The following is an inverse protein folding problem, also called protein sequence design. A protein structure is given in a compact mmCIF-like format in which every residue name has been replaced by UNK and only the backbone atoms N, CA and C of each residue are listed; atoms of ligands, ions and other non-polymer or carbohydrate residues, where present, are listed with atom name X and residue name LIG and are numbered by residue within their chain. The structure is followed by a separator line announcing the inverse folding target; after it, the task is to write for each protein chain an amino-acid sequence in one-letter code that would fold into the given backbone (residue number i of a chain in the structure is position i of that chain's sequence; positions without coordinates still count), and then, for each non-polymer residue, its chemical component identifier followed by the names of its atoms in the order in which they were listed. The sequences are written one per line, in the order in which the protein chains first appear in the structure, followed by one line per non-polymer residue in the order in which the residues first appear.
data_IF_751770271114
#
_entry.id   IF_751770271114
#
_cell.length_a   1.000
_cell.length_b   1.000
_cell.length_c   1.000
_cell.angle_alpha   90.00
_cell.angle_beta   90.00
_cell.angle_gamma   90.00
#
_symmetry.space_group_name_H-M   'P 1'
#
loop_
_entity.id
_entity.type
_entity.pdbx_description
1 polymer ?
#
# COMPACT_ATOMS: atom_id res chain seq x y z
N UNK A 1 29.34 10.08 5.37
CA UNK A 1 28.03 10.75 5.57
C UNK A 1 27.46 11.79 4.48
N UNK A 2 27.82 12.22 3.24
CA UNK A 2 27.78 13.25 2.32
C UNK A 2 26.81 11.99 1.54
N UNK A 3 27.58 10.58 1.28
CA UNK A 3 26.78 9.80 0.26
C UNK A 3 25.36 8.87 0.80
N UNK A 4 24.96 9.03 2.27
CA UNK A 4 24.00 8.73 2.84
C UNK A 4 22.92 9.91 2.77
N UNK A 5 23.28 10.81 2.81
CA UNK A 5 22.06 12.33 2.72
C UNK A 5 21.84 12.20 1.13
N UNK A 6 23.20 12.50 0.48
CA UNK A 6 22.16 11.73 -1.24
C UNK A 6 21.20 10.84 -1.49
N UNK A 7 21.51 9.54 -0.52
CA UNK A 7 20.73 8.33 -1.35
C UNK A 7 18.86 8.98 -0.05
N UNK A 8 19.10 8.98 0.86
CA UNK A 8 17.61 9.44 1.79
C UNK A 8 16.96 10.89 0.70
N UNK A 9 18.04 11.85 -0.09
CA UNK A 9 17.25 13.21 -0.72
C UNK A 9 16.50 12.31 -1.77
N UNK A 10 17.67 11.28 -2.77
CA UNK A 10 16.81 10.70 -3.75
C UNK A 10 15.36 9.86 -3.29
N UNK A 11 15.48 9.03 -1.74
CA UNK A 11 14.33 8.39 -1.77
C UNK A 11 13.04 9.17 -1.35
N UNK A 12 13.08 10.61 -1.00
CA UNK A 12 12.47 11.52 -0.59
C UNK A 12 11.27 12.49 -1.96
N UNK A 13 12.82 12.71 -2.75
CA UNK A 13 11.83 12.30 -4.06
C UNK A 13 11.52 11.65 -4.80
N UNK A 14 11.36 10.62 -5.03
CA UNK A 14 10.72 9.62 -5.17
C UNK A 14 9.24 9.59 -4.57
N UNK A 15 9.45 9.97 -3.30
CA UNK A 15 8.16 9.54 -2.53
C UNK A 15 6.95 10.86 -2.76
N UNK A 16 7.95 11.98 -3.73
CA UNK A 16 7.47 13.41 -3.43
C UNK A 16 6.51 13.09 -4.84
N UNK A 17 7.25 12.85 -5.87
CA UNK A 17 6.54 12.79 -7.11
C UNK A 17 6.30 11.68 -7.64
N UNK A 18 5.51 10.96 -6.90
CA UNK A 18 4.72 9.33 -6.98
C UNK A 18 3.15 10.52 -6.63
N UNK A 19 3.32 11.29 -5.99
CA UNK A 19 1.66 11.89 -5.31
C UNK A 19 1.29 13.33 -6.27
N UNK A 20 2.00 13.31 -6.91
CA UNK A 20 2.36 14.81 -7.97
C UNK A 20 1.05 14.56 -9.42
N UNK A 21 1.09 13.40 -10.00
CA UNK A 21 0.67 12.81 -10.78
C UNK A 21 -1.28 12.71 -10.62
N UNK A 22 -1.62 13.18 -10.32
CA UNK A 22 -3.03 13.62 -10.26
C UNK A 22 -3.92 13.90 -11.38
N UNK A 23 -3.60 12.96 -12.73
CA UNK A 23 -4.61 12.70 -13.10
C UNK A 23 -4.60 13.28 -14.72
N UNK A 24 -4.18 12.87 -15.94
CA UNK A 24 -4.74 12.84 -17.52
C UNK A 24 -3.79 12.10 -18.12
N UNK A 25 -5.01 11.25 -18.54
CA UNK A 25 -4.86 10.35 -20.13
C UNK A 25 -5.21 9.00 -19.70
N UNK A 26 -6.61 8.56 -20.09
CA UNK A 26 -6.64 7.58 -19.47
C UNK A 26 -6.39 5.81 -20.05
N UNK A 27 -5.10 6.18 -19.69
CA UNK A 27 -4.36 4.43 -19.51
C UNK A 27 -3.50 4.79 -18.84
N UNK A 28 -3.29 5.54 -17.70
CA UNK A 28 -2.09 5.79 -16.02
C UNK A 28 -1.93 4.43 -15.70
N UNK A 29 -0.40 3.81 -15.72
CA UNK A 29 -0.57 3.20 -14.43
C UNK A 29 -0.26 3.37 -13.08
N UNK A 30 -2.07 2.51 -12.60
CA UNK A 30 -2.53 2.78 -11.45
C UNK A 30 -1.77 1.97 -10.24
N UNK A 31 -1.19 2.72 -9.20
CA UNK A 31 -0.54 1.75 -7.99
C UNK A 31 -1.06 1.16 -7.08
N UNK A 32 -1.58 -0.02 -6.70
CA UNK A 32 -2.42 -1.06 -5.60
C UNK A 32 -1.73 -1.26 -4.65
N UNK A 33 -1.54 -0.41 -3.65
CA UNK A 33 -1.24 -0.54 -1.98
C UNK A 33 -1.62 -1.92 -1.29
N UNK A 34 -0.96 -2.62 -1.00
CA UNK A 34 -1.52 -3.58 -0.41
C UNK A 34 -0.84 -3.97 1.46
N UNK A 35 -1.50 -4.67 2.31
CA UNK A 35 -0.85 -4.44 3.70
C UNK A 35 -1.00 -5.82 4.19
N UNK A 36 -0.15 -7.19 4.23
CA UNK A 36 -0.30 -8.08 5.01
C UNK A 36 0.90 -8.38 5.66
N UNK A 37 0.47 -9.61 6.62
CA UNK A 37 1.61 -10.30 7.11
C UNK A 37 3.32 -10.45 6.95
N UNK A 38 4.14 -10.07 7.12
CA UNK A 38 5.22 -10.88 6.77
C UNK A 38 5.19 -12.71 6.69
N UNK A 39 6.42 -13.59 6.21
CA UNK A 39 5.95 -15.02 6.33
C UNK A 39 5.59 -15.10 5.27
N UNK A 40 4.75 -16.25 4.65
CA UNK A 40 4.56 -17.17 3.85
C UNK A 40 3.11 -16.22 3.24
N UNK A 41 2.53 -15.59 4.21
CA UNK A 41 1.29 -14.26 3.30
C UNK A 41 1.82 -13.45 2.30
N UNK A 42 3.27 -13.14 2.98
CA UNK A 42 4.09 -11.89 2.12
C UNK A 42 4.34 -12.91 0.62
N UNK A 43 4.42 -14.33 0.65
CA UNK A 43 4.97 -15.23 -0.21
C UNK A 43 3.66 -15.41 -1.58
N UNK A 44 2.81 -15.54 -0.75
CA UNK A 44 2.11 -15.94 -1.61
C UNK A 44 1.28 -14.66 -1.95
N UNK A 45 1.23 -12.95 -1.33
CA UNK A 45 1.01 -12.03 -2.04
C UNK A 45 1.73 -11.45 -2.71
N UNK A 46 3.07 -11.83 -3.25
CA UNK A 46 3.85 -11.66 -3.83
C UNK A 46 3.46 -12.30 -5.41
N UNK A 47 3.43 -13.28 -5.18
CA UNK A 47 2.91 -14.57 -6.24
C UNK A 47 1.67 -13.92 -7.07
N UNK A 48 0.67 -13.91 -6.05
CA UNK A 48 -0.88 -13.35 -6.59
C UNK A 48 -0.48 -11.67 -7.22
N UNK A 49 0.11 -11.20 -6.62
CA UNK A 49 0.50 -9.75 -6.92
C UNK A 49 0.70 -9.67 -8.77
N UNK A 50 2.23 -10.70 -8.88
CA UNK A 50 2.32 -10.92 -10.01
C UNK A 50 1.66 -11.80 -11.33
N UNK A 51 1.08 -12.34 -10.75
CA UNK A 51 -0.15 -12.88 -11.66
C UNK A 51 -1.55 -12.19 -12.11
N UNK A 52 -1.54 -11.63 -11.22
CA UNK A 52 -2.78 -9.92 -11.10
C UNK A 52 -2.15 -8.94 -12.05
N UNK A 53 -0.87 -8.89 -12.20
CA UNK A 53 -0.35 -7.86 -12.77
C UNK A 53 -0.15 -7.94 -14.27
N UNK A 54 -0.47 -9.66 -14.82
CA UNK A 54 -0.15 -9.78 -16.20
C UNK A 54 -1.34 -9.96 -16.97
N UNK A 55 -2.74 -9.82 -16.01
CA UNK A 55 -3.89 -9.84 -16.86
C UNK A 55 -4.01 -8.19 -16.76
N UNK A 56 -3.91 -7.24 -15.61
CA UNK A 56 -4.07 -6.04 -15.47
C UNK A 56 -2.14 -5.41 -15.62
N UNK A 57 -2.22 -4.79 -16.95
CA UNK A 57 -0.59 -4.47 -17.50
C UNK A 57 -0.68 -2.66 -17.24
N UNK A 58 -1.36 -2.16 -16.75
CA UNK A 58 -1.70 -0.82 -16.36
C UNK A 58 -2.16 -0.60 -14.41
N UNK A 59 -1.89 -2.03 -13.66
CA UNK A 59 -2.16 -1.83 -12.35
C UNK A 59 -0.67 -2.51 -11.87
N UNK A 60 -0.30 -1.54 -11.16
CA UNK A 60 1.34 -2.22 -10.17
C UNK A 60 0.98 -2.19 -9.04
N UNK A 61 1.19 -3.53 -8.27
CA UNK A 61 1.20 -3.92 -7.18
C UNK A 61 2.24 -3.02 -5.73
N UNK A 62 2.06 -2.58 -4.82
CA UNK A 62 2.99 -2.40 -4.12
C UNK A 62 2.73 -2.72 -2.23
N UNK A 63 3.70 -4.04 -2.08
CA UNK A 63 3.23 -4.45 -0.90
C UNK A 63 3.92 -3.68 0.29
N UNK A 64 3.36 -3.54 1.81
CA UNK A 64 4.04 -2.82 2.64
C UNK A 64 3.42 -3.82 3.43
N UNK A 65 5.05 -4.61 4.66
CA UNK A 65 4.83 -5.41 5.45
C UNK A 65 4.00 -4.93 6.84
N UNK A 66 2.61 -5.17 6.80
CA UNK A 66 1.75 -4.45 8.06
C UNK A 66 1.06 -6.07 8.54
N UNK A 67 1.26 -6.21 9.60
CA UNK A 67 -0.03 -7.65 10.48
C UNK A 67 -1.15 -7.16 10.45
N UNK A 68 -1.89 -8.45 10.64
CA UNK A 68 -3.60 -8.11 10.99
C UNK A 68 -4.12 -7.41 12.01
N UNK A 69 -3.38 -7.13 13.11
CA UNK A 69 -3.60 -7.02 14.22
C UNK A 69 -2.93 -5.46 14.29
N UNK A 70 -1.85 -4.97 13.85
CA UNK A 70 -1.50 -3.51 13.61
C UNK A 70 -2.41 -3.32 11.96
N UNK A 71 -2.18 -3.56 11.84
CA UNK A 71 -3.61 -2.86 10.17
C UNK A 71 -4.39 -1.83 10.78
N UNK A 72 -5.02 -2.68 11.81
CA UNK A 72 -6.51 -2.02 12.64
C UNK A 72 -6.38 -1.00 12.54
N UNK A 73 -4.96 -0.48 13.79
CA UNK A 73 -4.92 0.63 14.50
C UNK A 73 -4.12 1.29 13.50
N UNK A 74 -3.57 0.98 12.32
CA UNK A 74 -2.85 2.19 11.54
C UNK A 74 -3.53 2.73 10.52
N UNK A 75 -4.71 1.95 10.01
CA UNK A 75 -5.44 2.15 9.21
C UNK A 75 -6.35 3.58 9.84
N UNK A 76 -6.47 3.50 10.91
CA UNK A 76 -7.46 4.64 11.83
C UNK A 76 -6.51 5.83 11.43
N UNK A 77 -5.17 5.74 11.33
CA UNK A 77 -4.73 7.34 11.55
C UNK A 77 -4.25 7.28 9.89
N UNK A 78 -3.94 6.22 8.83
CA UNK A 78 -3.49 6.73 7.64
C UNK A 78 -4.47 6.62 6.33
N UNK A 79 -5.16 6.08 6.90
CA UNK A 79 -6.73 6.57 6.03
C UNK A 79 -7.55 8.00 6.10
N UNK A 80 -7.47 7.92 7.04
CA UNK A 80 -7.89 9.93 7.02
C UNK A 80 -6.54 10.57 6.38
N UNK A 81 -5.58 10.36 6.35
CA UNK A 81 -4.15 10.55 5.99
C UNK A 81 -3.63 10.73 4.08
N UNK A 82 -4.87 9.80 4.02
CA UNK A 82 -4.76 9.46 2.18
C UNK A 82 -3.85 8.61 1.76
N UNK A 83 -2.96 7.88 2.84
CA UNK A 83 -1.58 6.97 3.15
C UNK A 83 -1.87 5.60 3.37
N UNK A 84 -3.07 5.59 3.95
CA UNK A 84 -3.54 4.03 4.11
C UNK A 84 -3.10 2.87 2.72
N UNK A 85 -3.53 1.86 2.97
CA UNK A 85 -3.46 0.76 2.14
C UNK A 85 -5.07 0.92 0.66
N UNK A 86 -4.96 0.65 -0.13
CA UNK A 86 -6.04 0.33 -1.10
C UNK A 86 -6.82 -0.99 -0.47
N UNK A 87 -5.38 -2.22 -0.32
CA UNK A 87 -6.30 -3.58 0.19
C UNK A 87 -5.65 -3.36 1.66
N UNK A 88 -5.93 -4.32 2.55
CA UNK A 88 -5.00 -4.77 4.00
C UNK A 88 -5.97 -6.13 4.83
N UNK A 89 -4.90 -7.04 5.10
CA UNK A 89 -5.44 -7.84 6.07
C UNK A 89 -6.02 -6.97 7.47
N UNK A 90 -7.10 -7.78 7.92
CA UNK A 90 -7.66 -7.55 9.22
C UNK A 90 -8.20 -8.61 9.65
N UNK A 91 -8.34 -8.81 11.00
CA UNK A 91 -9.04 -9.39 11.87
C UNK A 91 -10.50 -9.87 11.69
N UNK A 92 -10.62 -10.99 12.04
CA UNK A 92 -12.20 -10.98 11.38
C UNK A 92 -12.94 -11.24 12.57
N UNK A 93 -13.22 -10.46 13.60
CA UNK A 93 -13.67 -10.44 14.61
C UNK A 93 -13.53 -8.24 14.84
N UNK A 94 -12.48 -7.74 14.03
CA UNK A 94 -12.45 -6.21 14.03
C UNK A 94 -12.88 -5.26 13.19
N UNK A 95 -13.95 -6.60 12.09
CA UNK A 95 -15.10 -5.65 11.28
C UNK A 95 -15.86 -4.46 11.80
N UNK A 96 -16.70 -5.23 13.22
CA UNK A 96 -17.26 -3.88 13.46
C UNK A 96 -16.73 -2.42 13.64
N UNK A 97 -15.48 -2.57 14.11
CA UNK A 97 -14.57 -1.41 14.77
C UNK A 97 -14.32 -0.54 13.56
N UNK A 98 -14.33 -1.28 12.32
CA UNK A 98 -13.59 -0.80 10.87
C UNK A 98 -14.51 0.03 10.51
N UNK A 99 -16.43 -0.68 10.20
CA UNK A 99 -16.93 -0.03 9.49
C UNK A 99 -17.55 1.21 10.27
N UNK A 100 -17.62 1.07 12.08
CA UNK A 100 -17.95 2.31 12.64
C UNK A 100 -16.75 3.22 12.56
N UNK A 101 -15.32 3.25 12.02
CA UNK A 101 -14.49 4.07 11.66
C UNK A 101 -14.28 4.07 10.22
N UNK A 102 -15.24 4.08 9.44
CA UNK A 102 -15.31 4.15 8.30
C UNK A 102 -13.93 4.04 6.66
N UNK A 103 -13.44 2.91 7.68
CA UNK A 103 -12.29 2.39 7.09
C UNK A 103 -12.52 1.45 6.08
N UNK A 104 -13.52 0.87 5.91
CA UNK A 104 -14.28 -0.46 5.06
C UNK A 104 -15.71 0.20 4.47
#
# INVERSE_FOLDING_TARGET
MKKLLAVATIMLVIFGLVFANGGKDGKGATQLKIWESEGPEKDFMLWAAAEFEKTHPNVKVVYEPVGSVDARAKIELDGPAGVGADVFVAPHDHLGALINGGHV
#
